data_IF_116751110579
#
_entry.id   IF_116751110579
#
_cell.length_a   1.000
_cell.length_b   1.000
_cell.length_c   1.000
_cell.angle_alpha   90.00
_cell.angle_beta   90.00
_cell.angle_gamma   90.00
#
_symmetry.space_group_name_H-M   'P 1'
#
loop_
_entity.id
_entity.type
_entity.pdbx_description
1 polymer ?
#
# COMPACT_ATOMS: atom_id res chain seq x y z
N UNK A 1 5.90 -5.48 18.67
CA UNK A 1 7.07 -4.28 19.63
C UNK A 1 7.20 -3.42 18.17
N UNK A 2 6.98 -2.10 18.89
CA UNK A 2 7.25 -0.72 18.51
C UNK A 2 8.57 -0.68 18.15
N UNK A 3 9.79 -0.04 17.12
CA UNK A 3 10.82 0.23 17.46
C UNK A 3 10.98 1.89 16.76
N UNK A 4 10.69 2.98 17.56
CA UNK A 4 11.52 4.14 16.85
C UNK A 4 12.71 4.18 15.91
N UNK A 5 13.32 5.07 15.15
CA UNK A 5 14.12 5.03 14.59
C UNK A 5 14.45 6.53 14.42
N UNK A 6 15.42 7.26 14.70
CA UNK A 6 15.23 8.68 14.46
C UNK A 6 16.15 8.75 13.22
N UNK A 7 15.91 9.05 11.89
CA UNK A 7 16.62 9.81 10.78
C UNK A 7 17.08 10.86 11.11
N UNK A 8 18.58 11.12 11.07
CA UNK A 8 19.36 12.22 11.55
C UNK A 8 18.98 13.43 9.85
N UNK A 9 19.50 12.59 9.04
CA UNK A 9 19.69 13.16 7.50
C UNK A 9 18.46 12.39 6.59
N UNK A 10 17.28 12.92 6.31
CA UNK A 10 16.12 12.27 5.54
C UNK A 10 16.94 12.28 4.05
N UNK A 11 17.70 12.44 3.35
CA UNK A 11 18.60 12.02 2.05
C UNK A 11 19.46 11.36 1.90
N UNK A 12 20.11 10.93 3.08
CA UNK A 12 20.52 9.50 3.52
C UNK A 12 19.97 8.72 4.81
N UNK A 13 19.13 8.08 4.82
CA UNK A 13 18.54 7.20 5.50
C UNK A 13 19.34 6.16 6.39
N UNK A 14 19.45 6.04 7.57
CA UNK A 14 20.35 4.71 7.83
C UNK A 14 20.46 3.66 7.28
N UNK A 15 21.52 2.90 6.96
CA UNK A 15 21.30 1.77 6.28
C UNK A 15 20.92 0.27 7.73
N UNK A 16 19.57 0.12 7.68
CA UNK A 16 18.90 -0.90 8.78
C UNK A 16 20.05 -2.01 8.33
N UNK A 17 20.26 -3.36 9.30
CA UNK A 17 20.19 -4.47 8.96
C UNK A 17 19.18 -4.99 9.96
N UNK A 18 18.80 -6.56 8.89
CA UNK A 18 17.79 -7.27 9.68
C UNK A 18 18.64 -8.68 9.95
N UNK A 19 17.86 -9.29 10.40
CA UNK A 19 18.43 -10.64 10.90
C UNK A 19 18.11 -11.70 9.38
N UNK A 20 19.23 -12.55 9.13
CA UNK A 20 19.11 -13.24 8.31
C UNK A 20 18.15 -14.60 7.69
N UNK A 21 16.88 -14.06 8.36
CA UNK A 21 15.91 -15.28 8.29
C UNK A 21 14.47 -14.40 8.15
N UNK A 22 13.38 -15.11 7.80
CA UNK A 22 12.36 -14.20 7.38
C UNK A 22 11.42 -13.45 8.62
N UNK A 23 11.08 -12.45 8.98
CA UNK A 23 10.28 -11.76 9.20
C UNK A 23 9.25 -12.13 9.61
N UNK A 24 8.50 -12.96 9.78
CA UNK A 24 6.77 -13.79 9.30
C UNK A 24 6.98 -15.20 9.78
N UNK A 25 8.24 -15.88 9.63
CA UNK A 25 8.34 -17.18 9.43
C UNK A 25 9.51 -18.12 10.12
N UNK A 26 10.85 -17.64 10.02
CA UNK A 26 11.58 -17.70 10.42
C UNK A 26 13.05 -18.49 9.66
N UNK A 27 11.95 -19.13 8.47
CA UNK A 27 12.84 -19.93 7.07
C UNK A 27 14.06 -18.92 6.74
N UNK A 28 15.06 -19.17 6.21
CA UNK A 28 15.93 -19.04 5.84
C UNK A 28 15.74 -17.88 4.39
N UNK A 29 16.44 -16.94 4.46
CA UNK A 29 16.19 -15.95 3.35
C UNK A 29 16.65 -16.56 1.54
N UNK A 30 15.53 -16.06 0.99
CA UNK A 30 15.75 -16.07 -0.60
C UNK A 30 15.23 -14.97 -1.17
N UNK A 31 14.56 -14.03 -0.92
CA UNK A 31 14.59 -13.15 -1.61
C UNK A 31 13.88 -11.58 -0.95
N UNK A 32 14.40 -10.83 -1.75
CA UNK A 32 14.01 -9.10 -1.32
C UNK A 32 12.88 -8.94 -1.87
N UNK A 33 11.83 -8.19 -1.23
CA UNK A 33 11.01 -7.47 -1.94
C UNK A 33 10.99 -5.90 -1.45
N UNK A 34 10.69 -5.10 -2.00
CA UNK A 34 10.43 -3.08 -1.77
C UNK A 34 11.69 -3.05 -1.91
N UNK A 35 11.72 -1.27 -1.91
CA UNK A 35 13.34 -0.87 -1.83
C UNK A 35 13.88 -0.74 -0.60
N UNK A 36 12.78 -0.73 0.54
CA UNK A 36 13.89 -0.17 1.84
C UNK A 36 13.72 -1.60 3.30
N UNK A 37 12.77 -2.24 2.55
CA UNK A 37 12.43 -3.92 3.76
C UNK A 37 12.90 -5.34 3.67
N UNK A 38 13.56 -5.77 3.62
CA UNK A 38 14.15 -6.69 2.96
C UNK A 38 14.35 -8.10 2.82
N UNK A 39 13.66 -8.46 3.68
CA UNK A 39 14.09 -9.97 4.73
C UNK A 39 12.30 -11.01 4.39
N UNK A 40 12.24 -11.63 3.53
CA UNK A 40 11.05 -12.14 3.67
C UNK A 40 11.90 -13.45 2.76
N UNK A 41 10.82 -14.94 2.73
CA UNK A 41 11.36 -16.41 2.07
C UNK A 41 10.36 -16.00 0.98
N UNK A 42 10.81 -17.03 0.10
CA UNK A 42 9.80 -16.75 -1.15
C UNK A 42 8.42 -17.10 -1.08
N UNK A 43 8.15 -18.15 0.04
CA UNK A 43 6.35 -18.22 0.30
C UNK A 43 5.43 -17.42 0.62
N UNK A 44 6.51 -16.26 1.42
CA UNK A 44 5.84 -15.12 2.51
C UNK A 44 5.74 -14.07 1.44
N UNK A 45 6.47 -14.06 0.47
CA UNK A 45 6.85 -12.98 -0.72
C UNK A 45 5.77 -13.28 -1.61
N UNK A 46 5.64 -14.45 -1.93
CA UNK A 46 4.20 -14.73 -2.96
C UNK A 46 2.84 -14.16 -2.01
N UNK A 47 2.82 -15.11 -1.08
CA UNK A 47 1.90 -15.22 -0.50
C UNK A 47 1.45 -13.02 -0.39
N UNK A 48 2.16 -12.55 0.31
CA UNK A 48 1.83 -11.05 0.27
C UNK A 48 1.70 -10.31 -1.38
N UNK A 49 2.51 -10.63 -1.95
CA UNK A 49 1.90 -10.36 -3.59
C UNK A 49 0.77 -10.72 -4.23
N UNK A 50 -0.07 -12.03 -3.67
CA UNK A 50 -1.13 -12.88 -3.82
C UNK A 50 -2.17 -11.85 -2.94
N UNK A 51 -2.02 -11.70 -2.08
CA UNK A 51 -2.77 -10.91 -1.22
C UNK A 51 -3.09 -8.95 -1.61
N UNK A 52 -1.73 -9.33 -1.96
CA UNK A 52 -1.98 -7.24 -2.84
C UNK A 52 -2.64 -7.79 -4.07
N UNK A 53 -2.24 -8.76 -5.28
CA UNK A 53 -3.23 -9.04 -6.07
C UNK A 53 -4.89 -8.66 -6.09
N UNK A 54 -5.23 -9.66 -5.02
CA UNK A 54 -6.54 -9.52 -4.10
C UNK A 54 -7.52 -8.40 -4.03
N UNK A 55 -6.52 -7.20 -3.55
CA UNK A 55 -7.13 -6.26 -3.58
C UNK A 55 -7.08 -5.33 -4.32
N UNK A 56 -5.66 -5.14 -5.02
CA UNK A 56 -5.54 -4.10 -6.23
C UNK A 56 -6.53 -4.64 -7.31
N UNK A 57 -6.32 -5.70 -7.67
CA UNK A 57 -7.07 -6.35 -8.89
C UNK A 57 -8.70 -6.01 -8.95
N UNK A 58 -9.50 -5.78 -8.03
CA UNK A 58 -10.84 -5.49 -7.58
C UNK A 58 -11.38 -4.13 -8.16
N UNK A 59 -10.08 -3.34 -7.60
CA UNK A 59 -10.22 -1.94 -7.26
C UNK A 59 -9.82 -1.23 -8.76
N UNK A 60 -8.75 -1.80 -9.39
CA UNK A 60 -8.48 -1.43 -11.21
C UNK A 60 -9.71 -1.87 -11.79
N UNK A 61 -10.01 -2.88 -11.79
CA UNK A 61 -11.36 -3.45 -12.67
C UNK A 61 -12.43 -2.76 -12.47
N UNK A 62 -13.13 -3.19 -11.22
CA UNK A 62 -14.22 -2.35 -11.16
C UNK A 62 -13.84 -0.96 -11.29
N UNK A 63 -13.14 0.10 -10.48
CA UNK A 63 -13.25 1.26 -11.02
C UNK A 63 -12.71 1.82 -12.72
N UNK A 64 -12.42 1.09 -13.14
CA UNK A 64 -11.71 1.49 -14.69
C UNK A 64 -12.99 1.19 -15.49
N UNK A 65 -14.24 -0.12 -15.53
CA UNK A 65 -15.40 -0.25 -16.11
C UNK A 65 -16.18 0.84 -15.70
N UNK A 66 -16.38 0.94 -14.34
CA UNK A 66 -17.53 1.87 -14.02
C UNK A 66 -16.89 3.36 -13.87
N UNK A 67 -15.75 3.68 -14.16
CA UNK A 67 -15.51 4.96 -14.41
C UNK A 67 -15.29 5.29 -16.18
N UNK A 68 -14.88 4.26 -17.18
CA UNK A 68 -15.40 4.41 -18.34
C UNK A 68 -16.62 4.79 -18.64
N UNK A 69 -17.45 4.12 -18.34
CA UNK A 69 -19.45 4.27 -18.17
C UNK A 69 -19.43 5.30 -17.65
N UNK A 70 -19.16 6.32 -16.54
CA UNK A 70 -19.44 7.29 -15.92
C UNK A 70 -19.15 8.45 -17.07
N UNK A 71 -17.53 7.97 -17.59
CA UNK A 71 -16.92 9.08 -18.42
C UNK A 71 -17.58 8.87 -19.90
N UNK A 72 -18.07 7.97 -20.53
CA UNK A 72 -19.15 7.75 -21.45
C UNK A 72 -20.53 8.24 -21.65
N UNK A 73 -21.10 8.78 -20.34
CA UNK A 73 -22.34 8.90 -19.94
C UNK A 73 -22.48 10.79 -20.24
N UNK A 74 -21.36 10.73 -19.13
CA UNK A 74 -20.34 12.41 -18.69
C UNK A 74 -20.88 13.11 -20.05
N UNK A 75 -19.82 12.62 -21.16
CA UNK A 75 -19.61 13.17 -22.76
C UNK A 75 -21.30 13.47 -23.30
N UNK A 76 -21.98 12.44 -22.91
CA UNK A 76 -23.21 12.84 -23.52
C UNK A 76 -24.13 13.80 -23.18
N UNK A 77 -24.28 14.37 -21.48
CA UNK A 77 -24.21 15.36 -20.88
C UNK A 77 -23.46 16.67 -21.22
N UNK A 78 -22.40 16.58 -21.29
CA UNK A 78 -21.91 17.76 -21.08
C UNK A 78 -21.64 18.82 -22.43
N UNK A 79 -21.73 20.29 -21.51
CA UNK A 79 -22.08 21.58 -22.46
C UNK A 79 -20.64 21.38 -23.75
N UNK A 80 -21.31 22.19 -24.42
CA UNK A 80 -20.30 21.84 -25.45
C UNK A 80 -19.28 23.53 -24.99
N UNK A 81 -18.53 22.91 -25.56
CA UNK A 81 -17.53 24.51 -25.24
C UNK A 81 -17.41 25.09 -26.61
N UNK A 82 -17.78 26.52 -26.34
CA UNK A 82 -18.28 27.79 -27.24
C UNK A 82 -17.07 28.34 -27.88
N UNK A 83 -15.89 28.12 -27.26
CA UNK A 83 -14.84 29.02 -27.66
C UNK A 83 -13.76 27.99 -27.62
N UNK A 84 -12.61 28.19 -28.61
CA UNK A 84 -11.35 27.59 -28.89
C UNK A 84 -10.18 26.95 -27.71
N UNK A 85 -11.48 27.89 -26.30
CA UNK A 85 -10.14 27.62 -24.86
C UNK A 85 -11.35 26.39 -24.44
N UNK A 86 -12.19 26.18 -24.58
CA UNK A 86 -13.36 25.40 -23.57
C UNK A 86 -13.96 24.20 -24.82
N UNK A 87 -13.07 24.14 -26.12
CA UNK A 87 -12.90 22.97 -27.06
C UNK A 87 -13.22 21.47 -26.16
N UNK A 88 -11.91 21.44 -25.45
CA UNK A 88 -11.94 20.58 -24.75
C UNK A 88 -12.67 19.79 -23.59
N UNK A 89 -13.78 20.90 -23.18
CA UNK A 89 -14.16 21.16 -21.86
C UNK A 89 -15.12 19.60 -21.46
N UNK A 90 -15.78 19.06 -22.96
CA UNK A 90 -16.39 17.97 -22.81
C UNK A 90 -15.72 16.84 -22.18
N UNK A 91 -14.08 16.70 -22.85
CA UNK A 91 -12.97 15.65 -22.22
C UNK A 91 -12.96 15.53 -20.95
N UNK A 92 -12.55 16.92 -20.12
CA UNK A 92 -11.95 17.20 -18.80
C UNK A 92 -13.07 17.15 -17.84
N UNK A 93 -14.37 17.10 -18.57
CA UNK A 93 -15.83 17.24 -17.36
C UNK A 93 -15.59 15.53 -17.38
N UNK A 94 -15.78 14.83 -18.62
CA UNK A 94 -15.83 13.31 -18.31
C UNK A 94 -15.06 12.76 -17.76
N UNK A 95 -14.04 13.37 -17.71
CA UNK A 95 -12.62 12.42 -17.20
C UNK A 95 -12.44 12.72 -16.09
N UNK A 96 -13.25 13.92 -15.40
CA UNK A 96 -13.19 14.25 -14.11
C UNK A 96 -14.37 13.24 -13.55
N UNK A 97 -15.68 13.30 -13.94
CA UNK A 97 -16.52 12.40 -13.30
C UNK A 97 -16.25 10.94 -13.41
N UNK A 98 -15.15 10.38 -14.51
CA UNK A 98 -14.82 8.77 -14.79
C UNK A 98 -14.10 8.41 -13.89
N UNK A 99 -12.97 9.01 -12.86
CA UNK A 99 -11.99 9.54 -12.09
C UNK A 99 -13.39 9.24 -10.74
N UNK A 100 -13.84 9.88 -10.87
CA UNK A 100 -14.80 10.01 -8.89
C UNK A 100 -15.45 9.36 -9.13
N UNK A 101 -16.11 8.70 -10.28
CA UNK A 101 -17.12 7.45 -9.81
C UNK A 101 -16.30 6.10 -10.02
N UNK A 102 -15.35 6.21 -10.77
CA UNK A 102 -14.24 5.21 -10.58
C UNK A 102 -13.14 4.76 -9.58
N UNK A 103 -13.25 5.82 -8.91
CA UNK A 103 -12.81 5.78 -7.54
C UNK A 103 -13.26 5.16 -6.09
N UNK A 104 -15.24 5.65 -6.29
CA UNK A 104 -15.61 5.47 -5.68
C UNK A 104 -16.06 3.78 -5.90
N UNK A 105 -16.43 3.57 -6.78
CA UNK A 105 -17.02 2.57 -7.28
C UNK A 105 -15.75 0.99 -6.95
N UNK A 106 -14.48 1.48 -7.71
CA UNK A 106 -13.47 1.28 -7.26
C UNK A 106 -13.02 0.48 -5.90
N UNK A 107 -13.27 1.32 -5.10
CA UNK A 107 -13.30 1.23 -3.10
C UNK A 107 -14.49 0.62 -2.96
N UNK A 108 -16.04 0.46 -3.26
CA UNK A 108 -16.65 -0.69 -2.61
C UNK A 108 -16.34 -1.97 -3.55
N UNK A 109 -15.91 -2.02 -4.54
CA UNK A 109 -15.64 -3.43 -5.29
C UNK A 109 -14.90 -3.93 -4.59
N UNK A 110 -13.44 -3.02 -4.26
CA UNK A 110 -12.57 -3.47 -3.16
C UNK A 110 -12.64 -4.47 -2.14
N UNK A 111 -13.74 -3.12 -1.25
CA UNK A 111 -14.03 -3.69 0.11
C UNK A 111 -15.26 -5.20 0.13
N UNK A 112 -16.29 -4.96 -0.76
CA UNK A 112 -16.84 -6.53 -1.22
C UNK A 112 -15.84 -7.36 -1.51
N UNK A 113 -14.87 -7.69 -2.22
CA UNK A 113 -13.88 -8.52 -2.60
C UNK A 113 -13.46 -9.13 -1.94
N UNK A 114 -12.62 -8.06 -0.97
CA UNK A 114 -11.39 -7.92 0.57
C UNK A 114 -12.67 -9.00 1.52
N UNK A 115 -13.94 -8.20 1.58
CA UNK A 115 -14.93 -8.73 2.94
C UNK A 115 -14.75 -10.62 2.28
N UNK A 116 -15.40 -11.44 1.01
CA UNK A 116 -15.24 -12.28 0.53
C UNK A 116 -13.84 -12.94 0.83
N UNK A 117 -13.03 -12.00 0.81
CA UNK A 117 -11.66 -12.74 0.44
C UNK A 117 -10.71 -13.23 2.41
N UNK A 118 -11.57 -12.67 3.12
CA UNK A 118 -11.49 -13.19 4.52
C UNK A 118 -11.41 -14.82 5.30
N UNK A 119 -11.97 -15.41 4.42
CA UNK A 119 -11.92 -16.57 4.53
C UNK A 119 -10.72 -17.23 4.29
N UNK A 120 -10.29 -16.91 2.97
CA UNK A 120 -9.28 -17.43 2.42
C UNK A 120 -7.91 -16.94 3.10
N UNK A 121 -8.03 -15.46 3.53
CA UNK A 121 -6.64 -14.50 3.70
C UNK A 121 -6.26 -14.66 4.90
N UNK A 122 -7.56 -14.81 5.74
CA UNK A 122 -7.46 -14.26 6.93
C UNK A 122 -6.91 -12.89 7.65
N UNK A 123 -6.18 -12.48 8.56
CA UNK A 123 -6.08 -11.50 9.17
C UNK A 123 -4.95 -10.54 8.07
N UNK A 124 -4.34 -11.55 7.14
CA UNK A 124 -3.69 -11.26 5.94
C UNK A 124 -4.15 -9.70 5.44
N UNK A 125 -5.46 -10.02 5.25
CA UNK A 125 -6.24 -9.03 4.09
C UNK A 125 -6.50 -8.02 4.69
N UNK A 126 -7.10 -8.57 6.06
CA UNK A 126 -8.00 -7.77 6.97
C UNK A 126 -6.60 -6.13 7.31
N UNK A 127 -5.78 -6.34 7.61
CA UNK A 127 -4.73 -4.97 7.83
C UNK A 127 -4.39 -4.46 6.50
N UNK A 128 -4.05 -5.16 5.82
CA UNK A 128 -4.16 -3.93 4.44
C UNK A 128 -5.03 -3.22 3.96
N UNK A 129 -4.45 -1.81 3.79
CA UNK A 129 -5.23 -0.46 3.58
C UNK A 129 -6.34 -0.57 2.43
N UNK A 130 -7.10 0.18 2.28
CA UNK A 130 -7.79 0.17 0.87
C UNK A 130 -6.96 0.82 -0.28
N UNK A 131 -7.07 0.53 -1.01
CA UNK A 131 -5.95 1.35 -2.21
C UNK A 131 -6.00 2.17 -2.26
N UNK A 132 -7.06 2.94 -2.40
CA UNK A 132 -7.07 4.51 -2.19
C UNK A 132 -6.61 5.23 -1.06
N UNK A 133 -6.34 4.41 0.49
CA UNK A 133 -6.04 5.01 1.63
C UNK A 133 -4.24 4.79 1.34
N UNK A 134 -3.97 3.52 0.88
CA UNK A 134 -2.64 3.10 0.56
C UNK A 134 -2.09 4.17 0.03
N UNK A 135 -2.45 4.66 -1.29
CA UNK A 135 -2.16 5.80 -1.95
C UNK A 135 -1.51 7.51 -1.25
N UNK A 136 -2.50 7.34 -0.63
CA UNK A 136 -1.94 8.36 0.33
C UNK A 136 -1.17 8.43 1.70
N UNK A 137 -0.89 6.82 2.03
CA UNK A 137 -0.43 6.41 3.38
C UNK A 137 1.22 6.60 2.75
N UNK A 138 2.00 6.66 3.58
CA UNK A 138 3.71 6.49 3.96
C UNK A 138 3.74 5.13 5.06
N UNK A 139 2.43 4.56 4.78
CA UNK A 139 2.78 3.21 5.86
C UNK A 139 3.37 2.21 5.12
N UNK A 140 4.40 1.62 4.96
CA UNK A 140 4.52 0.41 4.36
C UNK A 140 4.47 -1.03 5.18
N UNK A 141 2.88 -1.76 4.74
CA UNK A 141 2.87 -2.65 5.81
C UNK A 141 3.55 -4.17 4.79
N UNK A 142 3.72 -4.39 5.57
CA UNK A 142 4.42 -6.41 5.02
C UNK A 142 4.21 -7.05 5.99
N UNK A 143 4.12 -8.24 5.78
CA UNK A 143 4.13 -9.29 6.96
C UNK A 143 5.21 -9.65 8.11
N UNK A 144 4.78 -9.34 8.67
CA UNK A 144 5.74 -9.35 10.08
C UNK A 144 6.36 -8.07 10.59
N UNK A 145 6.10 -7.12 9.89
CA UNK A 145 6.69 -5.68 10.22
C UNK A 145 6.00 -4.54 9.03
N UNK A 146 4.99 -3.79 10.19
CA UNK A 146 4.60 -2.15 9.58
C UNK A 146 5.83 -1.67 10.02
N UNK A 147 5.74 -0.48 8.22
CA UNK A 147 6.63 0.64 8.72
C UNK A 147 5.91 2.17 8.61
N UNK A 148 5.85 2.64 9.53
CA UNK A 148 5.48 4.36 9.52
C UNK A 148 6.33 5.14 9.55
N UNK A 149 6.19 6.05 8.56
CA UNK A 149 6.86 6.98 8.50
C UNK A 149 6.31 8.57 9.00
N UNK A 150 7.37 8.87 10.22
CA UNK A 150 6.49 10.26 11.12
C UNK A 150 7.36 11.42 10.51
N UNK A 151 7.32 11.70 9.28
CA UNK A 151 7.81 13.16 8.24
C UNK A 151 8.33 14.40 9.52
N UNK A 152 7.30 15.07 10.23
CA UNK A 152 7.28 15.82 10.96
C UNK A 152 7.96 15.74 12.12
N UNK A 153 8.38 14.28 12.93
CA UNK A 153 9.33 14.26 13.90
C UNK A 153 10.84 13.63 13.50
N UNK A 154 10.83 13.48 12.19
CA UNK A 154 11.77 12.26 11.55
C UNK A 154 12.11 11.09 12.08
N UNK A 155 10.66 10.29 12.37
CA UNK A 155 11.32 9.46 12.91
C UNK A 155 10.61 7.92 12.19
N UNK A 156 11.09 6.64 11.71
CA UNK A 156 10.42 5.72 11.41
C UNK A 156 10.15 4.89 12.13
N UNK A 157 9.09 4.51 12.41
CA UNK A 157 8.55 3.84 13.51
C UNK A 157 8.30 2.21 12.79
N UNK A 158 8.63 1.17 13.05
CA UNK A 158 8.80 -0.12 12.46
C UNK A 158 7.88 -1.08 13.77
N UNK A 159 6.90 -1.75 13.42
CA UNK A 159 6.31 -2.71 14.14
C UNK A 159 6.46 -3.92 13.85
N UNK A 160 7.71 -4.94 14.82
CA UNK A 160 7.36 -6.13 14.48
C UNK A 160 6.36 -6.91 14.92
N UNK A 161 6.03 -7.91 14.33
CA UNK A 161 4.79 -8.99 14.94
C UNK A 161 5.60 -9.95 15.77
N UNK A 162 6.90 -10.54 15.68
CA UNK A 162 7.58 -11.28 16.39
C UNK A 162 8.94 -10.43 17.28
N UNK A 163 8.49 -10.17 18.39
CA UNK A 163 9.25 -9.93 20.03
C UNK A 163 10.50 -10.10 19.85
N UNK A 164 10.94 -11.52 18.99
CA UNK A 164 12.60 -11.90 18.85
C UNK A 164 13.24 -11.57 18.20
N UNK A 165 12.71 -11.27 16.83
CA UNK A 165 12.88 -10.74 15.78
C UNK A 165 13.28 -9.01 16.15
N UNK A 166 12.22 -8.63 16.56
CA UNK A 166 12.41 -7.08 17.03
C UNK A 166 13.56 -7.09 17.93
N UNK A 167 14.06 -7.98 19.22
CA UNK A 167 14.98 -7.48 20.32
C UNK A 167 16.46 -7.88 19.19
N UNK A 168 16.72 -9.02 18.08
CA UNK A 168 17.81 -9.33 17.30
C UNK A 168 17.85 -7.88 16.75
N UNK A 169 16.57 -7.46 15.98
CA UNK A 169 17.05 -6.17 14.88
C UNK A 169 17.37 -5.00 15.86
N UNK A 170 16.89 -4.73 17.19
CA UNK A 170 17.68 -3.51 17.92
C UNK A 170 18.73 -3.99 18.01
N UNK A 171 19.24 -5.36 18.35
CA UNK A 171 20.93 -5.22 18.76
C UNK A 171 21.91 -5.06 17.12
N UNK A 172 21.52 -5.97 16.30
CA UNK A 172 22.19 -5.54 15.21
C UNK A 172 22.12 -4.17 14.70
N UNK A 173 21.37 -3.25 14.60
CA UNK A 173 21.58 -1.66 14.56
C UNK A 173 21.84 -0.75 16.32
N UNK A 174 22.51 -1.74 16.95
CA UNK A 174 22.86 -0.83 18.08
C UNK A 174 21.53 0.06 18.92
N UNK A 175 20.63 0.30 18.50
CA UNK A 175 19.38 1.17 18.49
C UNK A 175 19.27 1.04 20.76
N UNK A 176 19.38 2.27 21.04
CA UNK A 176 18.78 2.40 22.25
C UNK A 176 17.38 2.30 22.19
N UNK A 177 16.60 1.05 23.39
CA UNK A 177 15.32 1.09 24.01
C UNK A 177 15.13 2.04 24.71
N UNK A 178 15.06 3.68 24.40
CA UNK A 178 14.24 4.20 25.39
C UNK A 178 12.78 4.13 25.52
#
# INVERSE_FOLDING_TARGET
MIVPIRIVDLEKPPALKFPERCVNCDKPMEETLGMTLKHMCKLCAEKERSVARATLIPFLVTGLIFGGIAFMLALFFSPEGTTPQTLTFPFVFGSFIGLIVGIIVGTIGEMIVKTLAIPFYGRLITRRLLTVVSLFSETDELMGVSARFLREKKIAQLEFENEEIAREFIQYNQLETQ
#
